data_IF_949082584088
#
_entry.id   IF_949082584088
#
_cell.length_a   1.000
_cell.length_b   1.000
_cell.length_c   1.000
_cell.angle_alpha   90.00
_cell.angle_beta   90.00
_cell.angle_gamma   90.00
#
_symmetry.space_group_name_H-M   'P 1'
#
loop_
_entity.id
_entity.type
_entity.pdbx_description
1 polymer ?
#
# COMPACT_ATOMS: atom_id res chain seq x y z
N UNK A 1 -32.40 -22.38 57.85
CA UNK A 1 -32.28 -21.00 57.55
C UNK A 1 -30.78 -20.78 57.33
N UNK A 2 -30.36 -20.50 56.14
CA UNK A 2 -29.33 -20.23 55.47
C UNK A 2 -27.64 -21.11 55.68
N UNK A 3 -27.02 -21.24 54.45
CA UNK A 3 -26.35 -20.55 53.88
C UNK A 3 -26.26 -20.69 52.36
N UNK A 4 -27.30 -20.73 51.19
CA UNK A 4 -26.69 -20.19 49.80
C UNK A 4 -26.02 -19.02 49.58
N UNK A 5 -24.72 -18.97 49.42
CA UNK A 5 -24.00 -17.83 49.09
C UNK A 5 -22.69 -18.20 49.04
N UNK A 6 -22.33 -19.60 48.44
CA UNK A 6 -21.02 -19.49 47.81
C UNK A 6 -20.84 -19.94 46.28
N UNK A 7 -21.85 -19.68 45.55
CA UNK A 7 -21.60 -20.07 44.60
C UNK A 7 -21.94 -19.05 43.26
N UNK A 8 -21.90 -18.01 43.60
CA UNK A 8 -22.08 -16.53 42.47
C UNK A 8 -20.51 -15.54 42.17
N UNK A 9 -19.73 -16.20 42.27
CA UNK A 9 -18.43 -15.27 42.50
C UNK A 9 -17.15 -16.45 41.65
N UNK A 10 -17.68 -17.11 40.73
CA UNK A 10 -16.64 -17.87 39.59
C UNK A 10 -17.09 -17.24 38.32
N UNK A 11 -17.58 -16.25 38.44
CA UNK A 11 -17.73 -16.41 36.01
C UNK A 11 -17.55 -14.16 36.03
N UNK A 12 -16.42 -14.03 36.72
CA UNK A 12 -16.39 -12.49 36.53
C UNK A 12 -14.56 -12.45 36.24
N UNK A 13 -14.16 -13.65 35.31
CA UNK A 13 -12.84 -13.45 35.41
C UNK A 13 -12.82 -14.26 33.67
N UNK A 14 -12.58 -13.68 32.83
CA UNK A 14 -12.05 -14.28 31.64
C UNK A 14 -12.96 -12.83 30.10
N UNK A 15 -13.69 -12.16 30.45
CA UNK A 15 -14.16 -11.04 29.58
C UNK A 15 -13.05 -10.07 28.97
N UNK A 16 -11.69 -10.39 29.24
CA UNK A 16 -10.68 -9.99 28.18
C UNK A 16 -9.70 -10.56 27.50
N UNK A 17 -10.65 -11.57 26.60
CA UNK A 17 -10.04 -11.76 25.39
C UNK A 17 -9.87 -10.08 25.31
N UNK A 18 -8.90 -9.48 25.06
CA UNK A 18 -7.97 -8.25 24.16
C UNK A 18 -8.78 -8.76 22.56
N UNK A 19 -9.60 -8.72 22.22
CA UNK A 19 -9.63 -8.86 20.82
C UNK A 19 -8.59 -7.73 20.05
N UNK A 20 -7.62 -7.69 19.82
CA UNK A 20 -6.54 -7.21 19.07
C UNK A 20 -7.34 -7.40 17.79
N UNK A 21 -8.13 -6.93 17.24
CA UNK A 21 -8.49 -6.91 15.25
C UNK A 21 -6.98 -6.89 15.06
N UNK A 22 -6.55 -7.37 14.34
CA UNK A 22 -5.66 -6.78 13.71
C UNK A 22 -5.96 -5.77 12.57
N UNK A 23 -5.41 -4.51 12.50
CA UNK A 23 -6.06 -3.48 11.94
C UNK A 23 -6.01 -4.27 10.34
N UNK A 24 -7.01 -3.80 10.38
CA UNK A 24 -7.80 -4.52 8.65
C UNK A 24 -6.85 -4.39 7.79
N UNK A 25 -6.87 -5.21 6.99
CA UNK A 25 -5.47 -4.76 6.12
C UNK A 25 -5.76 -3.76 5.03
N UNK A 26 -5.33 -2.56 5.37
CA UNK A 26 -5.77 -1.26 4.37
C UNK A 26 -5.34 -1.80 2.72
N UNK A 27 -6.84 -1.59 2.20
CA UNK A 27 -5.81 -2.25 1.13
C UNK A 27 -6.16 -0.94 -0.53
N UNK A 28 -5.19 -0.09 0.02
CA UNK A 28 -5.32 1.14 -1.04
C UNK A 28 -5.19 0.84 -2.37
N UNK A 29 -5.73 1.35 -3.37
CA UNK A 29 -5.60 1.37 -4.57
C UNK A 29 -4.01 2.33 -4.94
N UNK A 30 -3.42 1.51 -5.78
CA UNK A 30 -2.14 2.14 -5.97
C UNK A 30 -2.34 3.80 -6.62
N UNK A 31 -3.65 3.85 -7.50
CA UNK A 31 -4.08 4.63 -8.30
C UNK A 31 -3.71 6.09 -6.62
N UNK A 32 -4.25 5.49 -5.64
CA UNK A 32 -4.45 6.74 -4.69
C UNK A 32 -3.26 6.66 -4.15
N UNK A 33 -2.65 5.82 -3.69
CA UNK A 33 -0.93 5.96 -3.50
C UNK A 33 -0.17 6.89 -4.54
N UNK A 34 -0.10 7.00 -6.09
CA UNK A 34 0.37 7.46 -6.74
C UNK A 34 -0.02 9.08 -6.66
N UNK A 35 -1.31 9.28 -6.33
CA UNK A 35 -1.89 10.90 -6.48
C UNK A 35 -1.52 11.49 -5.06
N UNK A 36 -1.44 10.16 -3.88
CA UNK A 36 -0.70 11.09 -2.90
C UNK A 36 0.83 11.45 -2.63
N UNK A 37 1.54 10.51 -3.40
CA UNK A 37 2.82 10.83 -3.88
C UNK A 37 2.88 12.15 -4.62
N UNK A 38 2.20 11.92 -5.80
CA UNK A 38 2.03 13.66 -6.87
C UNK A 38 1.43 14.50 -5.97
N UNK A 39 1.07 14.59 -5.16
CA UNK A 39 0.36 15.67 -4.25
C UNK A 39 1.36 16.01 -3.37
N UNK A 40 2.47 15.24 -3.33
CA UNK A 40 3.18 15.88 -1.79
C UNK A 40 4.76 16.49 -2.76
N UNK A 41 5.17 15.69 -3.63
CA UNK A 41 6.64 15.78 -4.58
C UNK A 41 6.19 16.81 -5.49
N UNK A 42 5.05 17.30 -6.28
CA UNK A 42 5.02 17.64 -7.22
C UNK A 42 5.20 16.95 -8.50
N UNK A 43 5.28 15.37 -8.62
CA UNK A 43 6.14 14.22 -9.78
C UNK A 43 4.58 13.74 -10.84
N UNK A 44 4.72 14.17 -11.52
CA UNK A 44 3.57 14.50 -12.44
C UNK A 44 3.37 12.66 -12.94
N UNK A 45 2.48 11.49 -12.66
CA UNK A 45 2.27 10.44 -13.14
C UNK A 45 1.46 10.35 -14.99
N UNK A 46 1.81 9.63 -15.59
CA UNK A 46 1.07 9.20 -16.20
C UNK A 46 0.82 7.60 -15.90
N UNK A 47 -0.57 6.66 -16.33
CA UNK A 47 -0.22 5.49 -15.93
C UNK A 47 -0.87 4.88 -17.21
N UNK A 48 -0.52 3.23 -17.44
CA UNK A 48 -1.23 2.71 -18.53
C UNK A 48 -2.55 2.08 -18.06
N UNK A 49 -3.54 2.18 -18.63
CA UNK A 49 -5.04 1.33 -18.68
C UNK A 49 -4.86 -0.07 -17.27
N UNK A 50 -3.97 -0.44 -17.94
CA UNK A 50 -3.61 -1.95 -17.26
C UNK A 50 -3.03 -2.09 -15.70
N UNK A 51 -2.51 -0.68 -15.36
CA UNK A 51 -2.05 -0.37 -14.39
C UNK A 51 -2.89 -0.35 -13.02
N UNK A 52 -3.52 -1.23 -12.46
CA UNK A 52 -4.50 -1.62 -11.65
C UNK A 52 -4.30 -2.54 -10.49
N UNK A 53 -3.50 -2.02 -9.03
CA UNK A 53 -3.28 -3.08 -8.13
C UNK A 53 -3.76 -2.57 -6.90
N UNK A 54 -4.38 -3.38 -6.03
CA UNK A 54 -4.52 -3.14 -4.44
C UNK A 54 -3.13 -3.24 -4.04
N UNK A 55 -2.64 -1.93 -2.97
CA UNK A 55 -1.55 -2.31 -2.67
C UNK A 55 -1.87 -2.27 -1.19
N UNK A 56 -0.81 -3.21 -0.10
CA UNK A 56 -1.33 -3.57 0.96
C UNK A 56 -0.44 -2.52 1.70
N UNK A 57 -1.03 -1.57 2.34
CA UNK A 57 -0.76 -0.06 3.47
C UNK A 57 -0.58 -0.35 4.95
N UNK A 58 -1.09 -2.03 5.56
CA UNK A 58 -0.43 -2.11 6.88
C UNK A 58 1.00 -1.47 7.46
N UNK A 59 0.88 -0.98 8.28
CA UNK A 59 1.79 -0.12 9.13
C UNK A 59 2.64 0.73 8.34
N UNK A 60 1.97 1.16 6.81
CA UNK A 60 2.69 2.24 5.86
C UNK A 60 1.79 3.69 5.93
N UNK A 61 2.07 4.36 6.26
CA UNK A 61 1.95 5.91 5.92
C UNK A 61 1.79 6.42 4.66
N UNK A 62 1.11 6.50 3.80
CA UNK A 62 1.03 7.07 2.46
C UNK A 62 1.95 8.16 2.24
N UNK A 63 1.72 9.22 3.61
CA UNK A 63 2.54 10.79 3.54
C UNK A 63 4.13 10.00 3.76
N UNK A 64 4.44 8.76 4.26
CA UNK A 64 5.58 8.24 4.30
C UNK A 64 6.62 7.42 3.12
N UNK A 65 5.62 7.24 2.19
CA UNK A 65 6.22 6.48 1.56
C UNK A 65 6.79 7.25 0.83
N UNK A 66 8.57 6.79 0.19
CA UNK A 66 10.05 7.19 -0.63
C UNK A 66 9.73 6.75 -1.78
N UNK A 67 10.63 7.64 -2.85
CA UNK A 67 10.83 7.10 -4.13
C UNK A 67 11.05 5.66 -4.62
N UNK A 68 11.82 5.09 -3.31
CA UNK A 68 12.28 4.11 -3.41
C UNK A 68 11.38 3.06 -2.65
N UNK A 69 10.63 3.15 -2.30
CA UNK A 69 9.49 2.54 -1.59
C UNK A 69 8.77 2.65 -2.55
N UNK A 70 8.25 3.34 -2.91
CA UNK A 70 6.97 3.31 -4.46
C UNK A 70 7.85 2.63 -5.05
N UNK A 71 8.84 2.65 -5.57
CA UNK A 71 9.91 1.85 -6.91
C UNK A 71 9.26 0.25 -6.85
N UNK A 72 9.67 0.16 -5.10
CA UNK A 72 9.83 -1.14 -4.61
C UNK A 72 8.04 -2.00 -4.83
N UNK A 73 7.42 -1.04 -4.11
CA UNK A 73 5.82 -1.64 -4.58
C UNK A 73 5.57 -1.61 -5.49
N UNK A 74 5.56 -0.85 -6.88
CA UNK A 74 5.24 -0.87 -8.14
C UNK A 74 6.09 -1.89 -9.03
N UNK A 75 7.40 -2.78 -8.22
CA UNK A 75 7.92 -3.90 -8.79
C UNK A 75 7.13 -5.07 -8.32
N UNK A 76 6.87 -4.93 -6.97
CA UNK A 76 5.98 -6.20 -6.19
C UNK A 76 4.88 -6.13 -6.93
N UNK A 77 4.41 -5.50 -7.49
CA UNK A 77 3.81 -5.38 -8.68
C UNK A 77 3.81 -5.48 -10.09
N UNK A 78 4.70 -5.97 -10.77
CA UNK A 78 5.13 -5.73 -12.26
C UNK A 78 5.01 -4.68 -12.41
N UNK A 79 4.85 -4.06 -12.17
CA UNK A 79 4.91 -2.54 -13.01
C UNK A 79 6.55 -1.54 -13.06
N UNK A 80 6.51 -1.08 -13.43
CA UNK A 80 7.77 0.09 -13.71
C UNK A 80 7.65 1.23 -14.02
N UNK A 81 8.59 2.15 -13.54
CA UNK A 81 8.00 3.63 -13.86
C UNK A 81 9.55 4.02 -14.71
N UNK A 82 9.38 4.96 -15.65
CA UNK A 82 10.21 5.87 -16.18
C UNK A 82 9.72 6.87 -16.16
N UNK A 83 11.35 7.97 -17.09
CA UNK A 83 10.83 9.63 -16.66
C UNK A 83 11.32 10.18 -17.86
N UNK A 84 10.01 10.56 -18.14
CA UNK A 84 10.19 11.37 -19.77
C UNK A 84 9.94 12.59 -19.91
N UNK A 85 10.48 13.67 -20.36
CA UNK A 85 10.00 15.13 -20.11
C UNK A 85 9.52 15.72 -18.91
N UNK A 86 10.04 15.33 -17.92
CA UNK A 86 9.58 15.59 -16.38
C UNK A 86 8.35 14.97 -16.03
N UNK A 87 7.52 14.18 -17.03
CA UNK A 87 6.65 13.04 -16.68
C UNK A 87 6.89 11.64 -16.52
N UNK A 88 6.87 10.80 -15.07
CA UNK A 88 6.97 9.71 -15.20
C UNK A 88 5.97 9.07 -14.91
N UNK A 89 6.07 7.96 -15.99
CA UNK A 89 4.85 6.56 -16.59
C UNK A 89 4.94 5.64 -16.11
N UNK A 90 3.83 5.00 -15.16
CA UNK A 90 3.94 3.66 -15.12
C UNK A 90 2.99 2.69 -16.18
N UNK A 91 3.96 1.83 -16.23
CA UNK A 91 3.41 0.74 -17.36
C UNK A 91 4.33 -0.63 -16.69
N UNK A 92 2.92 -1.61 -17.30
CA UNK A 92 3.62 -3.51 -16.72
C UNK A 92 5.14 -3.68 -17.43
N UNK A 93 5.62 -4.18 -16.88
CA UNK A 93 7.09 -4.73 -16.80
C UNK A 93 7.18 -5.21 -18.27
N UNK A 94 6.32 -6.59 -18.85
CA UNK A 94 5.95 -7.26 -20.04
C UNK A 94 6.24 -6.14 -20.73
N UNK A 95 5.85 -4.78 -21.01
CA UNK A 95 6.04 -4.12 -22.54
C UNK A 95 6.94 -3.79 -21.73
N UNK A 96 7.69 -3.37 -21.13
CA UNK A 96 9.44 -2.78 -21.14
C UNK A 96 10.45 -3.60 -21.61
N UNK A 97 10.04 -4.88 -21.82
CA UNK A 97 10.99 -5.86 -21.87
C UNK A 97 10.67 -5.84 -23.53
N UNK A 98 9.59 -5.57 -23.99
CA UNK A 98 9.40 -5.34 -25.73
C UNK A 98 9.97 -3.99 -25.93
N UNK A 99 10.38 -3.01 -25.18
CA UNK A 99 9.66 -1.39 -25.94
C UNK A 99 10.87 -0.46 -25.05
N UNK A 100 11.72 -1.27 -24.01
CA UNK A 100 12.53 -0.26 -22.96
C UNK A 100 13.39 0.98 -23.74
N UNK A 101 13.02 0.56 -25.06
CA UNK A 101 13.87 1.97 -25.48
C UNK A 101 13.23 3.06 -25.93
N UNK A 102 12.11 2.90 -25.88
CA UNK A 102 11.07 3.92 -26.17
C UNK A 102 10.62 4.62 -25.17
N UNK A 103 10.58 4.03 -24.06
CA UNK A 103 9.65 4.78 -22.76
C UNK A 103 10.70 5.58 -21.88
N UNK A 104 12.11 6.09 -21.78
CA UNK A 104 13.06 6.71 -21.43
C UNK A 104 13.89 6.41 -20.73
N UNK A 105 14.02 7.03 -19.58
CA UNK A 105 15.15 6.87 -18.49
C UNK A 105 14.44 5.97 -17.08
N UNK A 106 14.96 4.83 -16.75
CA UNK A 106 14.38 4.47 -15.53
C UNK A 106 14.07 5.70 -14.44
N UNK A 107 13.35 5.70 -13.30
CA UNK A 107 12.86 6.50 -12.86
C UNK A 107 13.53 6.06 -11.41
N UNK A 108 14.83 6.91 -11.67
CA UNK A 108 16.15 7.17 -10.55
C UNK A 108 16.53 8.63 -9.84
N UNK A 109 15.87 9.03 -8.96
CA UNK A 109 16.54 10.18 -8.66
C UNK A 109 17.73 9.96 -7.17
#
# INVERSE_FOLDING_TARGET
MSKIVVFIISLLVCNSVLSHEPPLAERTDLMHVLEAFSARTGVKFVTDPRVKAKVNTVGLKLDEIGQEQLNKILLMHSFVAYQNNGVVYVIPQVIEQSQGAQYGIPWQQ
#
